data_IF_168509573789
#
_entry.id   IF_168509573789
#
_cell.length_a   1.000
_cell.length_b   1.000
_cell.length_c   1.000
_cell.angle_alpha   90.00
_cell.angle_beta   90.00
_cell.angle_gamma   90.00
#
_symmetry.space_group_name_H-M   'P 1'
#
loop_
_entity.id
_entity.type
_entity.pdbx_description
1 polymer ?
#
# COMPACT_ATOMS: atom_id res chain seq x y z
N UNK A 1 -26.01 19.28 16.00
CA UNK A 1 -26.94 18.75 16.48
C UNK A 1 -28.06 17.21 15.97
N UNK A 2 -28.20 16.85 14.19
CA UNK A 2 -28.32 15.90 13.91
C UNK A 2 -27.28 14.66 14.32
N UNK A 3 -26.49 14.55 14.17
CA UNK A 3 -25.45 13.67 14.02
C UNK A 3 -26.06 12.43 15.91
N UNK A 4 -25.32 13.74 16.85
CA UNK A 4 -25.92 13.00 18.06
C UNK A 4 -27.40 12.39 18.06
N UNK A 5 -28.41 13.04 17.37
CA UNK A 5 -29.66 11.76 17.45
C UNK A 5 -29.58 11.16 16.69
N UNK A 6 -29.15 11.09 15.52
CA UNK A 6 -28.91 9.71 14.78
C UNK A 6 -27.91 8.44 15.30
N UNK A 7 -26.90 8.95 16.44
CA UNK A 7 -26.04 8.54 16.89
C UNK A 7 -27.02 7.69 18.21
N UNK A 8 -27.61 8.26 18.99
CA UNK A 8 -28.48 7.72 19.96
C UNK A 8 -29.39 7.15 19.38
N UNK A 9 -30.12 7.19 18.49
CA UNK A 9 -31.52 6.84 17.85
C UNK A 9 -30.48 4.71 17.36
N UNK A 10 -29.38 5.24 16.42
CA UNK A 10 -28.84 4.20 16.31
C UNK A 10 -28.54 3.03 17.38
N UNK A 11 -27.91 3.44 18.37
CA UNK A 11 -27.41 3.05 19.76
C UNK A 11 -28.54 2.13 20.54
N UNK A 12 -29.70 2.71 20.47
CA UNK A 12 -31.26 2.42 20.91
C UNK A 12 -31.55 1.20 20.25
N UNK A 13 -31.66 1.56 18.90
CA UNK A 13 -32.18 0.45 18.32
C UNK A 13 -31.28 -1.12 18.54
N UNK A 14 -30.29 -1.11 18.69
CA UNK A 14 -29.25 -1.72 18.40
C UNK A 14 -29.43 -2.79 19.66
N UNK A 15 -29.68 -1.98 21.11
CA UNK A 15 -29.92 -2.36 22.53
C UNK A 15 -31.04 -3.31 22.22
N UNK A 16 -32.10 -2.48 21.65
CA UNK A 16 -33.27 -3.06 21.92
C UNK A 16 -33.18 -4.68 21.26
N UNK A 17 -33.10 -4.83 19.88
CA UNK A 17 -32.47 -5.83 19.06
C UNK A 17 -31.41 -6.98 19.84
N UNK A 18 -31.01 -6.57 20.46
CA UNK A 18 -30.24 -7.76 21.35
C UNK A 18 -31.49 -7.96 22.81
N UNK A 19 -31.81 -7.03 23.25
CA UNK A 19 -32.65 -7.49 24.52
C UNK A 19 -33.87 -7.78 24.56
N UNK A 20 -34.69 -8.03 23.01
CA UNK A 20 -35.90 -8.36 22.61
C UNK A 20 -36.31 -9.74 22.64
N UNK A 21 -34.93 -10.86 22.29
CA UNK A 21 -35.03 -12.11 22.29
C UNK A 21 -34.89 -12.42 24.13
N UNK A 22 -34.57 -11.59 24.76
CA UNK A 22 -34.26 -11.84 26.26
C UNK A 22 -35.24 -11.59 26.89
N UNK A 23 -36.09 -11.04 26.46
CA UNK A 23 -37.31 -10.35 26.78
C UNK A 23 -38.72 -11.90 26.61
N UNK A 24 -38.67 -12.16 25.21
CA UNK A 24 -39.39 -13.45 24.81
C UNK A 24 -39.01 -14.75 25.66
N UNK A 25 -40.35 -14.73 26.48
CA UNK A 25 -40.43 -15.95 26.94
C UNK A 25 -40.55 -17.29 26.06
N UNK A 26 -39.89 -18.14 26.18
CA UNK A 26 -39.69 -19.46 25.02
C UNK A 26 -41.15 -19.36 25.13
N UNK A 27 -42.12 -19.46 24.27
CA UNK A 27 -43.32 -20.31 24.08
C UNK A 27 -42.90 -21.67 24.22
N UNK A 28 -42.33 -22.03 25.47
CA UNK A 28 -42.36 -23.77 25.29
C UNK A 28 -43.55 -24.45 24.47
N UNK A 29 -43.71 -24.58 23.45
CA UNK A 29 -44.52 -25.34 22.96
C UNK A 29 -45.17 -26.09 24.05
N UNK A 30 -46.60 -25.41 24.35
CA UNK A 30 -47.50 -25.93 25.22
C UNK A 30 -47.26 -28.15 25.36
N UNK A 31 -46.95 -28.25 25.96
CA UNK A 31 -46.75 -29.92 26.52
C UNK A 31 -48.36 -30.42 26.39
N UNK A 32 -48.30 -31.11 25.40
CA UNK A 32 -49.80 -31.94 25.08
C UNK A 32 -50.56 -32.23 26.61
N UNK A 33 -49.52 -32.00 27.77
CA UNK A 33 -50.45 -32.47 29.05
C UNK A 33 -51.33 -31.56 29.75
N UNK A 34 -51.69 -30.45 29.45
CA UNK A 34 -52.83 -30.30 29.29
C UNK A 34 -54.26 -30.27 29.57
N UNK A 35 -53.94 -31.11 28.00
CA UNK A 35 -54.97 -31.74 27.57
C UNK A 35 -55.39 -33.09 27.98
N UNK A 36 -54.08 -33.89 28.41
CA UNK A 36 -54.34 -35.07 28.65
C UNK A 36 -55.54 -35.32 29.62
N UNK A 37 -55.00 -34.27 30.40
CA UNK A 37 -56.58 -34.76 32.25
C UNK A 37 -57.72 -34.82 31.50
N UNK A 38 -57.68 -33.86 30.86
CA UNK A 38 -59.12 -33.99 30.52
C UNK A 38 -59.78 -35.27 29.63
N UNK A 39 -58.95 -35.85 28.72
CA UNK A 39 -58.69 -37.14 28.15
C UNK A 39 -59.20 -38.02 29.10
N UNK A 40 -57.83 -38.55 29.81
CA UNK A 40 -58.01 -39.19 31.36
C UNK A 40 -59.40 -39.15 31.82
N UNK A 41 -59.93 -37.99 32.27
CA UNK A 41 -60.92 -38.00 32.82
C UNK A 41 -62.58 -38.64 32.11
N UNK A 42 -61.67 -38.16 30.97
CA UNK A 42 -63.54 -38.74 29.84
C UNK A 42 -63.05 -40.38 30.06
N UNK A 43 -61.65 -40.86 29.83
CA UNK A 43 -61.70 -42.65 29.56
C UNK A 43 -61.96 -42.75 31.27
N UNK A 44 -62.03 -42.75 32.61
CA UNK A 44 -62.35 -43.07 33.04
C UNK A 44 -63.72 -43.09 33.35
N UNK A 45 -64.56 -42.30 32.84
CA UNK A 45 -66.14 -41.84 32.71
C UNK A 45 -66.75 -42.94 31.81
N UNK A 46 -65.88 -43.41 30.80
CA UNK A 46 -66.42 -44.24 29.72
C UNK A 46 -66.41 -45.66 30.00
N UNK A 47 -65.04 -45.83 31.03
CA UNK A 47 -64.90 -48.01 31.69
C UNK A 47 -66.09 -47.25 32.83
N UNK A 48 -66.74 -46.83 33.53
CA UNK A 48 -67.66 -46.95 34.40
C UNK A 48 -69.04 -47.10 33.54
N UNK A 49 -69.15 -46.45 32.71
CA UNK A 49 -70.37 -46.30 32.31
C UNK A 49 -70.17 -48.11 31.50
N UNK A 50 -69.60 -48.34 30.49
CA UNK A 50 -69.20 -49.65 29.96
C UNK A 50 -69.62 -50.88 31.31
N UNK A 51 -68.52 -50.97 31.93
CA UNK A 51 -68.67 -51.38 33.79
C UNK A 51 -70.71 -51.92 33.87
N UNK A 52 -70.98 -50.24 34.23
CA UNK A 52 -72.78 -50.47 34.63
C UNK A 52 -73.59 -51.08 33.40
N UNK A 53 -72.94 -51.01 32.06
CA UNK A 53 -73.74 -51.91 30.60
C UNK A 53 -73.15 -53.38 30.84
N UNK A 54 -72.61 -53.71 32.05
CA UNK A 54 -72.02 -55.19 31.38
C UNK A 54 -71.28 -55.77 30.65
N UNK A 55 -70.78 -54.38 29.87
CA UNK A 55 -69.90 -54.57 28.57
C UNK A 55 -68.47 -55.29 28.66
N UNK A 56 -67.75 -54.98 29.69
CA UNK A 56 -66.74 -54.91 30.51
C UNK A 56 -67.09 -56.27 32.07
N UNK A 57 -65.97 -57.19 32.00
CA UNK A 57 -66.16 -57.86 33.78
C UNK A 57 -65.58 -56.90 34.48
N UNK A 58 -66.07 -56.99 35.65
CA UNK A 58 -65.98 -56.21 36.75
C UNK A 58 -64.06 -55.97 37.52
N UNK A 59 -63.06 -57.50 37.23
CA UNK A 59 -62.24 -57.54 37.36
C UNK A 59 -61.05 -56.08 36.51
N UNK A 60 -61.73 -56.26 35.29
CA UNK A 60 -61.16 -55.83 33.78
C UNK A 60 -61.30 -54.28 34.03
N UNK A 61 -63.08 -54.22 34.58
CA UNK A 61 -62.84 -52.35 34.66
C UNK A 61 -62.16 -51.88 36.04
N UNK A 62 -62.05 -52.62 37.15
CA UNK A 62 -61.31 -52.23 38.42
C UNK A 62 -59.88 -52.27 37.76
N UNK A 63 -59.08 -52.63 36.97
CA UNK A 63 -57.82 -52.70 36.64
C UNK A 63 -57.25 -51.61 35.41
N UNK A 64 -58.53 -51.44 34.51
CA UNK A 64 -58.61 -50.44 34.01
C UNK A 64 -58.41 -49.00 34.52
N UNK A 65 -59.49 -48.98 36.07
CA UNK A 65 -59.70 -47.69 36.74
C UNK A 65 -57.82 -47.58 37.35
N UNK A 66 -57.69 -48.11 37.96
CA UNK A 66 -56.22 -48.27 38.97
C UNK A 66 -55.34 -47.71 37.57
N UNK A 67 -55.03 -48.36 36.47
CA UNK A 67 -54.28 -47.76 35.40
C UNK A 67 -54.53 -46.16 34.72
N UNK A 68 -55.77 -45.88 34.97
CA UNK A 68 -56.18 -44.81 34.18
C UNK A 68 -55.96 -43.51 35.66
N UNK A 69 -55.94 -43.93 36.98
CA UNK A 69 -55.66 -43.04 37.68
C UNK A 69 -54.36 -43.00 38.31
N UNK A 70 -53.47 -43.82 37.80
CA UNK A 70 -52.00 -43.70 38.15
C UNK A 70 -51.75 -42.63 37.11
N UNK A 71 -52.25 -42.70 35.81
CA UNK A 71 -51.49 -41.81 34.94
C UNK A 71 -51.68 -40.53 35.28
N UNK A 72 -53.41 -39.65 35.46
CA UNK A 72 -53.77 -39.06 36.25
C UNK A 72 -52.79 -38.34 37.27
N UNK A 73 -52.29 -38.91 38.25
CA UNK A 73 -51.58 -38.64 39.35
C UNK A 73 -50.20 -37.95 39.01
N UNK A 74 -49.82 -39.20 37.88
CA UNK A 74 -48.57 -38.60 37.04
C UNK A 74 -48.24 -37.70 36.59
N UNK A 75 -49.38 -37.19 35.55
CA UNK A 75 -49.85 -35.99 34.63
C UNK A 75 -49.65 -34.85 35.75
N UNK A 76 -50.65 -34.93 36.67
CA UNK A 76 -50.72 -33.77 37.67
C UNK A 76 -49.46 -33.52 38.65
N UNK A 77 -48.53 -34.43 38.38
CA UNK A 77 -47.32 -34.33 39.15
C UNK A 77 -45.97 -33.49 38.38
N UNK A 78 -45.96 -34.14 37.49
CA UNK A 78 -45.44 -33.71 35.93
C UNK A 78 -45.57 -32.22 36.01
N UNK A 79 -46.87 -32.06 35.66
CA UNK A 79 -47.53 -30.26 35.73
C UNK A 79 -47.28 -29.70 36.42
N UNK A 80 -47.30 -30.11 38.20
CA UNK A 80 -46.59 -29.40 38.98
C UNK A 80 -45.03 -29.19 39.01
N UNK A 81 -44.54 -29.92 38.84
CA UNK A 81 -43.22 -30.08 38.28
C UNK A 81 -42.50 -29.26 37.34
N UNK A 82 -43.58 -28.76 36.50
CA UNK A 82 -42.89 -27.84 35.06
C UNK A 82 -43.50 -26.70 35.45
N UNK A 83 -44.51 -26.27 36.51
CA UNK A 83 -45.10 -24.89 36.89
C UNK A 83 -43.86 -24.23 37.78
N UNK A 84 -43.44 -25.29 38.79
CA UNK A 84 -42.35 -24.87 39.91
C UNK A 84 -41.42 -24.46 38.97
N UNK A 85 -40.33 -25.52 38.33
CA UNK A 85 -39.57 -25.13 37.27
C UNK A 85 -39.41 -23.67 36.52
N UNK A 86 -41.10 -23.41 35.82
CA UNK A 86 -41.07 -22.21 35.37
C UNK A 86 -41.02 -20.52 35.82
N UNK A 87 -41.32 -21.11 37.64
CA UNK A 87 -41.28 -19.61 37.99
C UNK A 87 -39.95 -18.95 38.52
N UNK A 88 -38.59 -20.12 39.03
CA UNK A 88 -37.40 -20.17 38.95
C UNK A 88 -37.05 -19.02 37.39
N UNK A 89 -37.07 -17.34 37.68
CA UNK A 89 -36.39 -16.58 36.80
C UNK A 89 -35.12 -16.98 37.03
N UNK A 90 -34.19 -17.22 36.01
CA UNK A 90 -32.65 -17.78 36.16
C UNK A 90 -31.94 -16.08 36.31
N UNK A 91 -30.92 -16.08 37.52
CA UNK A 91 -30.43 -14.71 37.82
C UNK A 91 -29.53 -14.12 36.49
N UNK A 92 -29.03 -15.24 35.68
CA UNK A 92 -28.46 -15.24 34.01
C UNK A 92 -28.96 -14.29 33.73
N UNK A 93 -30.63 -14.01 33.18
CA UNK A 93 -31.13 -12.87 32.32
C UNK A 93 -30.40 -11.60 33.08
N UNK A 94 -30.93 -11.20 34.31
CA UNK A 94 -30.80 -10.09 34.70
C UNK A 94 -29.51 -9.58 34.45
N UNK A 95 -28.40 -10.67 34.55
CA UNK A 95 -26.92 -10.38 34.61
C UNK A 95 -26.65 -9.83 33.16
N UNK A 96 -27.77 -10.48 32.00
CA UNK A 96 -27.09 -10.45 30.69
C UNK A 96 -27.85 -8.69 30.27
N UNK A 97 -28.86 -7.95 30.73
CA UNK A 97 -29.76 -7.08 30.87
C UNK A 97 -28.79 -6.20 30.94
N UNK A 98 -28.04 -6.71 32.61
CA UNK A 98 -27.12 -5.32 33.01
C UNK A 98 -25.69 -5.25 31.57
N UNK A 99 -25.37 -6.53 31.68
CA UNK A 99 -23.79 -6.44 30.53
C UNK A 99 -24.38 -5.93 29.52
N UNK A 100 -25.64 -6.01 29.00
CA UNK A 100 -25.98 -5.28 27.35
C UNK A 100 -26.22 -3.77 27.48
N UNK A 101 -26.81 -3.37 28.67
CA UNK A 101 -26.71 -1.83 28.76
C UNK A 101 -25.71 -0.95 29.70
N UNK A 102 -24.98 -1.75 30.13
CA UNK A 102 -23.45 -1.09 30.78
C UNK A 102 -22.63 -0.67 29.75
N UNK A 103 -22.50 -1.41 28.60
CA UNK A 103 -22.12 -1.01 27.38
C UNK A 103 -22.35 0.74 26.76
N UNK A 104 -23.11 0.76 26.14
CA UNK A 104 -23.66 2.50 25.43
C UNK A 104 -23.81 3.20 27.10
N UNK A 105 -24.32 3.18 28.18
CA UNK A 105 -23.47 4.26 29.29
C UNK A 105 -22.26 4.44 29.80
N UNK A 106 -21.56 3.09 29.71
CA UNK A 106 -20.00 3.09 30.09
C UNK A 106 -19.54 4.37 28.29
N UNK A 107 -19.76 3.78 27.07
CA UNK A 107 -19.43 4.43 26.10
C UNK A 107 -20.09 5.73 25.99
N UNK A 108 -21.31 6.54 26.67
CA UNK A 108 -21.84 7.84 26.94
C UNK A 108 -21.07 8.49 27.81
N UNK A 109 -20.31 7.81 29.10
CA UNK A 109 -19.66 8.31 30.41
C UNK A 109 -18.19 8.54 29.76
N UNK A 110 -17.92 7.69 28.75
CA UNK A 110 -15.68 7.50 28.71
C UNK A 110 -16.02 8.83 27.20
N UNK A 111 -17.14 8.95 26.43
CA UNK A 111 -16.37 10.08 25.40
C UNK A 111 -16.53 11.60 25.71
N UNK A 112 -17.03 12.00 27.11
CA UNK A 112 -16.81 13.38 27.35
C UNK A 112 -15.04 13.75 28.02
N UNK A 113 -14.81 12.50 28.60
CA UNK A 113 -13.37 12.04 29.06
C UNK A 113 -12.11 12.42 28.04
N UNK A 114 -12.81 11.88 26.68
CA UNK A 114 -11.59 11.38 26.03
C UNK A 114 -11.78 11.80 24.40
N UNK A 115 -12.77 11.98 24.61
CA UNK A 115 -13.78 12.94 23.29
C UNK A 115 -13.61 14.42 23.27
N UNK A 116 -14.07 15.02 21.90
CA UNK A 116 -14.40 16.26 21.88
C UNK A 116 -15.91 16.77 21.39
N UNK A 117 -16.96 16.71 22.16
CA UNK A 117 -17.96 16.59 22.24
C UNK A 117 -18.64 18.06 21.45
N UNK A 118 -18.07 19.06 21.82
CA UNK A 118 -17.84 20.16 21.26
C UNK A 118 -17.22 20.97 19.94
N UNK A 119 -16.70 19.53 19.27
CA UNK A 119 -16.27 19.90 17.67
C UNK A 119 -17.08 20.16 17.10
N UNK A 120 -17.20 21.04 15.81
CA UNK A 120 -18.30 21.01 15.31
C UNK A 120 -18.03 19.77 14.51
N UNK A 121 -18.97 19.76 13.19
CA UNK A 121 -18.79 18.61 12.03
C UNK A 121 -18.08 19.34 10.96
N UNK A 122 -16.97 18.70 10.36
CA UNK A 122 -16.45 19.66 9.10
C UNK A 122 -16.24 18.97 8.10
N UNK A 123 -17.59 19.29 7.06
CA UNK A 123 -17.86 18.73 6.09
C UNK A 123 -16.32 18.87 4.76
N UNK A 124 -16.21 18.11 3.83
CA UNK A 124 -15.10 18.06 3.00
C UNK A 124 -15.42 19.22 2.59
N UNK A 125 -16.70 19.76 1.85
CA UNK A 125 -16.61 21.08 0.56
C UNK A 125 -16.43 22.35 1.76
N UNK A 126 -16.77 22.08 2.91
CA UNK A 126 -16.51 23.83 3.52
C UNK A 126 -14.93 23.19 3.92
N UNK A 127 -14.48 22.63 4.19
CA UNK A 127 -12.31 22.65 3.84
C UNK A 127 -12.73 23.56 2.88
N UNK A 128 -12.89 22.60 1.69
CA UNK A 128 -12.11 22.89 0.13
C UNK A 128 -12.70 24.81 -0.10
N UNK A 129 -13.50 24.89 0.57
CA UNK A 129 -14.21 26.20 0.27
C UNK A 129 -13.03 27.71 1.46
N UNK A 130 -12.76 27.20 2.64
CA UNK A 130 -11.90 28.63 3.21
C UNK A 130 -10.90 28.26 3.19
N UNK A 131 -10.11 27.16 2.73
CA UNK A 131 -8.79 27.07 2.70
C UNK A 131 -8.12 27.40 0.93
N UNK A 132 -8.13 28.92 0.51
CA UNK A 132 -7.98 29.09 -1.03
C UNK A 132 -5.59 29.14 -0.94
N UNK A 133 -5.66 29.97 0.22
CA UNK A 133 -3.69 30.14 0.16
C UNK A 133 -3.22 28.94 0.80
N UNK A 134 -3.40 27.86 0.84
CA UNK A 134 -2.60 26.46 1.80
C UNK A 134 -3.57 25.49 1.70
N UNK A 135 -4.13 25.12 0.54
CA UNK A 135 -3.97 23.57 0.65
C UNK A 135 -3.27 22.65 -0.03
N UNK A 136 -3.17 21.39 1.11
CA UNK A 136 -2.43 20.64 0.58
C UNK A 136 -2.33 19.88 -1.09
N UNK A 137 -1.67 19.51 -1.48
CA UNK A 137 -1.88 18.89 -3.00
C UNK A 137 -2.96 18.21 -3.28
N UNK A 138 -3.40 17.11 -2.04
CA UNK A 138 -4.65 16.71 -2.10
C UNK A 138 -5.96 17.51 -2.28
N UNK A 139 -6.11 18.70 -1.16
CA UNK A 139 -6.95 19.38 -1.50
C UNK A 139 -7.02 20.35 -2.77
N UNK A 140 -5.89 20.54 -3.37
CA UNK A 140 -6.60 21.30 -4.58
C UNK A 140 -6.65 20.13 -5.18
N UNK A 141 -6.21 19.15 -5.98
CA UNK A 141 -6.49 17.84 -6.80
C UNK A 141 -8.02 18.10 -6.49
N UNK A 142 -8.61 17.82 -5.02
CA UNK A 142 -9.82 17.01 -5.30
C UNK A 142 -11.00 18.45 -5.49
N UNK A 143 -10.42 19.77 -5.37
CA UNK A 143 -11.07 20.81 -6.18
C UNK A 143 -10.99 21.14 -7.47
N UNK A 144 -10.36 20.30 -8.26
CA UNK A 144 -9.59 20.47 -9.47
C UNK A 144 -10.69 19.42 -9.87
N UNK A 145 -10.77 18.35 -9.52
CA UNK A 145 -11.97 17.47 -9.70
C UNK A 145 -13.21 17.30 -9.45
N UNK A 146 -13.64 18.48 -8.51
CA UNK A 146 -15.14 18.90 -8.06
C UNK A 146 -15.45 19.75 -9.42
N UNK A 147 -14.25 20.47 -9.71
CA UNK A 147 -14.52 21.62 -11.22
C UNK A 147 -14.75 20.78 -12.49
N UNK A 148 -14.22 19.71 -12.85
CA UNK A 148 -13.87 18.75 -13.86
C UNK A 148 -15.28 18.15 -13.77
N UNK A 149 -15.38 17.51 -12.42
CA UNK A 149 -17.10 16.76 -12.94
C UNK A 149 -18.41 17.69 -12.92
N UNK A 150 -18.29 18.86 -12.72
CA UNK A 150 -19.21 19.96 -13.27
C UNK A 150 -19.14 20.34 -15.04
N UNK A 151 -17.83 20.56 -15.53
CA UNK A 151 -17.40 21.10 -16.46
C UNK A 151 -16.37 20.00 -17.05
N UNK A 152 -16.83 19.00 -18.12
CA UNK A 152 -16.44 17.86 -18.37
C UNK A 152 -15.43 18.21 -19.16
N UNK A 153 -16.02 19.05 -20.43
CA UNK A 153 -15.18 19.75 -21.75
C UNK A 153 -13.57 20.66 -21.24
N UNK A 154 -13.77 20.79 -19.69
CA UNK A 154 -12.71 21.53 -19.94
C UNK A 154 -11.30 21.01 -20.03
N UNK A 155 -10.48 21.35 -20.87
CA UNK A 155 -9.37 20.68 -21.68
C UNK A 155 -7.99 20.92 -20.76
N UNK A 156 -7.94 22.35 -20.38
CA UNK A 156 -6.74 22.40 -19.59
C UNK A 156 -6.96 21.77 -18.13
N UNK A 157 -7.96 21.89 -17.70
CA UNK A 157 -8.03 21.01 -16.41
C UNK A 157 -7.90 19.65 -16.68
N UNK A 158 -8.17 19.25 -17.53
CA UNK A 158 -7.57 17.68 -17.81
C UNK A 158 -6.00 17.46 -18.13
N UNK A 159 -5.74 18.27 -18.58
CA UNK A 159 -4.06 18.73 -19.09
C UNK A 159 -3.18 18.85 -17.64
N UNK A 160 -3.44 19.85 -16.69
CA UNK A 160 -3.13 19.81 -15.30
C UNK A 160 -3.28 18.80 -15.09
N UNK A 161 -4.53 18.30 -14.52
CA UNK A 161 -4.39 16.91 -13.52
C UNK A 161 -3.99 15.72 -13.89
N UNK A 162 -3.81 15.66 -15.44
CA UNK A 162 -2.79 14.41 -15.96
C UNK A 162 -1.91 13.75 -15.12
N UNK A 163 -0.54 14.96 -15.39
CA UNK A 163 0.82 14.72 -14.43
C UNK A 163 0.97 14.80 -13.60
N UNK A 164 -0.45 14.96 -12.52
CA UNK A 164 -0.49 15.38 -10.95
C UNK A 164 -0.73 13.74 -10.64
N UNK A 165 -1.55 13.36 -11.49
CA UNK A 165 -2.26 11.76 -11.17
C UNK A 165 -1.10 11.21 -11.28
N UNK A 166 0.13 10.78 -12.09
CA UNK A 166 0.89 10.37 -12.48
C UNK A 166 2.01 10.20 -11.15
N UNK A 167 2.24 11.78 -10.62
CA UNK A 167 3.01 11.96 -9.70
C UNK A 167 2.44 11.39 -8.22
N UNK A 168 1.16 11.60 -7.89
CA UNK A 168 0.62 10.94 -7.18
C UNK A 168 0.48 9.38 -6.80
N UNK A 169 0.55 8.85 -7.87
CA UNK A 169 0.76 7.37 -8.36
C UNK A 169 -0.90 6.96 -9.10
N UNK A 170 -1.78 7.86 -9.03
CA UNK A 170 -3.07 7.47 -9.46
C UNK A 170 -3.01 7.65 -10.94
N UNK A 171 -2.45 6.07 -11.66
CA UNK A 171 -2.17 5.89 -13.04
C UNK A 171 -3.41 5.54 -13.80
N UNK A 172 -3.81 4.99 -13.06
CA UNK A 172 -5.88 4.90 -13.65
C UNK A 172 -6.79 6.10 -14.12
N UNK A 173 -6.49 7.41 -12.95
CA UNK A 173 -7.01 8.31 -13.51
C UNK A 173 -6.26 9.48 -14.11
N UNK A 174 -5.29 9.31 -14.31
CA UNK A 174 -4.24 9.94 -15.31
C UNK A 174 -4.34 9.26 -16.56
N UNK A 175 -4.50 8.50 -16.79
CA UNK A 175 -4.91 7.57 -18.37
C UNK A 175 -6.42 8.27 -18.85
N UNK A 176 -7.51 8.36 -17.75
CA UNK A 176 -8.69 8.87 -18.01
C UNK A 176 -8.44 10.30 -18.14
N UNK A 177 -7.84 11.10 -17.20
CA UNK A 177 -7.87 12.79 -17.63
C UNK A 177 -7.08 12.75 -19.21
N UNK A 178 -5.75 11.90 -19.59
CA UNK A 178 -5.22 12.05 -20.65
C UNK A 178 -6.35 11.51 -22.12
N UNK A 179 -7.30 10.57 -21.82
CA UNK A 179 -7.98 10.45 -23.32
C UNK A 179 -8.98 11.06 -23.06
N UNK A 180 -9.47 11.88 -22.25
CA UNK A 180 -10.48 13.12 -21.90
C UNK A 180 -10.08 14.20 -22.50
N UNK A 181 -8.91 14.64 -22.60
CA UNK A 181 -8.17 15.35 -23.13
C UNK A 181 -7.94 15.60 -24.22
N UNK A 182 -6.86 13.98 -25.12
CA UNK A 182 -6.95 13.84 -26.84
C UNK A 182 -8.42 13.84 -27.26
N UNK A 183 -9.31 13.19 -26.40
CA UNK A 183 -11.06 13.14 -27.34
C UNK A 183 -11.72 14.59 -27.37
N UNK A 184 -11.11 15.43 -26.33
CA UNK A 184 -11.68 17.10 -27.04
C UNK A 184 -11.17 18.04 -27.74
N UNK A 185 -9.34 17.94 -27.46
CA UNK A 185 -8.86 18.97 -27.78
C UNK A 185 -7.73 18.26 -28.67
N UNK A 186 -7.86 16.72 -29.47
CA UNK A 186 -6.75 15.80 -30.00
C UNK A 186 -5.46 15.61 -29.53
N UNK A 187 -4.70 15.19 -30.23
CA UNK A 187 -3.51 15.02 -29.81
C UNK A 187 -2.14 15.43 -30.36
N UNK A 188 -1.33 15.78 -29.03
CA UNK A 188 -0.36 16.52 -29.08
C UNK A 188 0.61 15.88 -28.31
N UNK A 189 1.93 15.96 -28.36
CA UNK A 189 3.20 15.80 -28.24
C UNK A 189 2.88 15.35 -26.68
N UNK A 190 2.57 16.33 -26.10
CA UNK A 190 2.42 16.33 -23.88
C UNK A 190 1.83 15.27 -23.88
N UNK A 191 -0.02 15.29 -24.33
CA UNK A 191 -0.88 14.29 -24.30
C UNK A 191 -0.60 12.47 -24.64
N UNK A 192 -0.08 12.67 -25.88
CA UNK A 192 0.50 11.06 -26.33
C UNK A 192 1.39 10.70 -25.58
N UNK A 193 2.50 11.59 -25.57
CA UNK A 193 3.88 11.01 -24.15
C UNK A 193 2.97 10.42 -23.24
N UNK A 194 2.18 11.78 -22.53
CA UNK A 194 2.05 11.38 -21.15
C UNK A 194 0.75 10.00 -21.23
N UNK A 195 -0.06 10.09 -22.08
CA UNK A 195 -0.51 8.85 -21.94
C UNK A 195 -0.14 7.05 -22.23
N UNK A 196 0.95 7.56 -22.89
CA UNK A 196 1.86 6.00 -22.94
C UNK A 196 2.57 6.18 -21.42
N UNK A 197 3.07 7.21 -20.84
CA UNK A 197 3.62 6.18 -19.61
C UNK A 197 2.38 6.36 -18.43
N UNK A 198 1.06 7.14 -18.61
CA UNK A 198 0.36 6.96 -17.64
C UNK A 198 -0.04 4.91 -17.82
N UNK A 199 -0.44 4.46 -18.93
CA UNK A 199 -0.74 3.19 -19.62
C UNK A 199 0.55 2.34 -18.62
N UNK A 200 1.65 2.84 -18.83
CA UNK A 200 2.63 2.22 -18.66
C UNK A 200 2.63 1.49 -17.15
N UNK A 201 2.60 2.95 -16.54
CA UNK A 201 2.60 2.96 -15.02
C UNK A 201 1.44 2.19 -14.45
N UNK A 202 0.61 2.26 -15.41
CA UNK A 202 -0.86 1.49 -14.50
C UNK A 202 -1.04 0.03 -15.07
N UNK A 203 0.11 -0.44 -15.78
CA UNK A 203 0.51 -1.47 -16.25
C UNK A 203 1.78 -2.12 -15.21
N UNK A 204 2.20 -1.26 -14.50
CA UNK A 204 3.51 -1.70 -13.19
C UNK A 204 4.83 -1.60 -13.96
N UNK A 205 5.06 -0.78 -14.84
CA UNK A 205 6.31 -0.02 -15.62
C UNK A 205 6.08 -1.21 -16.73
N UNK A 206 5.06 -1.98 -17.22
CA UNK A 206 5.41 -2.69 -18.36
C UNK A 206 4.50 -2.20 -19.59
N UNK A 207 5.31 -1.99 -20.70
CA UNK A 207 5.11 -0.97 -22.06
C UNK A 207 4.47 -2.17 -23.01
N UNK A 208 3.04 -1.44 -21.98
CA UNK A 208 2.12 -2.38 -23.30
C UNK A 208 1.76 -1.90 -24.51
N UNK A 209 1.33 -2.99 -25.60
CA UNK A 209 1.45 -3.00 -26.99
C UNK A 209 0.36 -1.30 -27.23
N UNK A 210 -0.45 -0.84 -26.10
CA UNK A 210 -1.31 0.33 -26.58
C UNK A 210 -0.38 1.64 -26.30
N UNK A 211 0.53 1.34 -25.02
CA UNK A 211 1.37 2.29 -24.87
C UNK A 211 2.42 2.25 -25.69
N UNK A 212 3.10 1.60 -26.26
CA UNK A 212 3.73 1.22 -27.55
C UNK A 212 3.40 2.29 -28.67
N UNK A 213 1.99 1.57 -28.92
CA UNK A 213 1.37 2.72 -29.55
C UNK A 213 1.41 4.02 -29.82
N UNK A 214 1.36 4.57 -28.32
CA UNK A 214 1.41 6.10 -27.91
C UNK A 214 2.93 6.71 -27.92
N UNK A 215 3.87 5.85 -27.57
CA UNK A 215 5.31 5.83 -27.65
C UNK A 215 5.63 6.15 -29.13
N UNK A 216 5.52 5.48 -29.86
CA UNK A 216 5.38 5.55 -31.52
C UNK A 216 5.11 6.79 -31.89
N UNK A 217 3.62 7.50 -31.81
CA UNK A 217 3.12 8.40 -31.84
C UNK A 217 3.96 9.55 -31.95
N UNK A 218 4.71 9.58 -30.60
CA UNK A 218 5.40 10.99 -29.31
C UNK A 218 6.45 10.46 -30.17
N UNK A 219 7.01 9.91 -30.53
CA UNK A 219 8.49 9.37 -31.37
C UNK A 219 7.97 10.29 -32.81
N UNK A 220 7.17 10.05 -33.22
CA UNK A 220 7.17 10.51 -34.43
C UNK A 220 6.41 12.16 -34.38
N UNK A 221 6.09 12.50 -33.51
CA UNK A 221 5.67 14.26 -33.17
C UNK A 221 6.61 14.77 -32.84
N UNK A 222 7.82 14.30 -31.89
CA UNK A 222 8.89 15.13 -31.26
C UNK A 222 10.22 14.36 -31.25
N UNK A 223 10.49 13.69 -33.30
CA UNK A 223 12.05 12.82 -33.19
C UNK A 223 13.51 13.20 -32.21
N UNK A 224 13.19 14.43 -31.90
CA UNK A 224 14.78 14.80 -31.11
C UNK A 224 14.62 14.48 -29.72
N UNK A 225 13.28 14.12 -28.94
CA UNK A 225 12.93 14.19 -27.41
C UNK A 225 13.48 12.34 -27.28
N UNK A 226 13.68 12.47 -25.96
CA UNK A 226 15.12 11.00 -25.73
C UNK A 226 14.03 10.02 -25.27
N UNK A 227 12.37 10.63 -24.75
CA UNK A 227 11.08 10.34 -23.49
C UNK A 227 11.00 8.71 -24.24
N UNK A 228 10.16 9.39 -25.79
CA UNK A 228 10.07 8.43 -26.18
C UNK A 228 10.87 6.86 -26.75
N UNK A 229 12.21 7.17 -27.14
CA UNK A 229 13.07 6.18 -27.43
C UNK A 229 13.30 5.51 -26.21
N UNK A 230 13.78 5.67 -24.94
CA UNK A 230 13.68 5.10 -24.07
C UNK A 230 12.67 4.46 -23.40
N UNK A 231 10.98 4.81 -23.27
CA UNK A 231 9.88 3.74 -23.32
C UNK A 231 9.86 2.82 -24.53
N UNK A 232 10.04 2.86 -25.60
CA UNK A 232 10.10 2.02 -26.79
C UNK A 232 11.15 0.80 -26.67
N UNK A 233 12.48 1.55 -26.54
CA UNK A 233 13.55 0.64 -25.69
C UNK A 233 13.21 0.20 -25.06
N UNK A 234 12.50 0.47 -23.59
CA UNK A 234 12.02 -0.38 -22.35
C UNK A 234 11.33 -1.45 -22.95
N UNK A 235 10.43 -1.47 -23.72
CA UNK A 235 9.63 -2.50 -24.47
C UNK A 235 10.12 -3.69 -25.02
N UNK A 236 11.32 -3.02 -25.65
CA UNK A 236 12.09 -4.00 -26.62
C UNK A 236 13.08 -4.56 -25.38
N UNK A 237 13.27 -4.31 -24.48
CA UNK A 237 13.76 -4.67 -23.70
C UNK A 237 13.25 -5.98 -22.71
N UNK A 238 12.06 -5.62 -22.14
CA UNK A 238 10.81 -6.30 -21.75
C UNK A 238 10.48 -7.72 -22.69
N UNK A 239 10.40 -7.37 -23.84
CA UNK A 239 10.74 -8.65 -24.61
C UNK A 239 11.46 -9.23 -25.18
N UNK A 240 12.51 -9.00 -24.31
CA UNK A 240 14.45 -9.79 -24.26
C UNK A 240 14.69 -9.34 -26.03
N UNK A 241 14.26 -8.52 -26.10
CA UNK A 241 15.12 -8.06 -27.45
C UNK A 241 16.20 -7.09 -27.77
N UNK A 242 17.15 -7.37 -26.23
CA UNK A 242 17.81 -6.46 -25.92
C UNK A 242 18.80 -5.87 -27.36
N UNK A 243 19.21 -6.68 -28.21
CA UNK A 243 19.82 -5.74 -29.52
C UNK A 243 18.93 -4.63 -29.93
N UNK A 244 17.83 -5.10 -30.33
CA UNK A 244 16.94 -3.89 -30.85
C UNK A 244 16.85 -3.03 -30.15
N UNK A 245 16.56 -2.93 -28.92
CA UNK A 245 16.97 -1.78 -28.22
C UNK A 245 18.11 -0.97 -27.80
N UNK A 246 19.44 -1.22 -27.96
CA UNK A 246 20.55 -1.13 -28.15
C UNK A 246 20.45 -0.16 -29.22
N UNK A 247 20.02 -0.59 -30.69
CA UNK A 247 20.12 -0.33 -31.60
C UNK A 247 19.31 1.10 -31.78
N UNK A 248 18.27 1.18 -31.28
CA UNK A 248 17.35 2.08 -31.11
C UNK A 248 17.93 3.19 -30.23
N UNK A 249 18.29 3.13 -29.33
CA UNK A 249 19.30 3.82 -28.90
C UNK A 249 20.61 4.54 -29.36
N UNK A 250 21.14 3.94 -30.39
CA UNK A 250 22.21 4.18 -31.07
C UNK A 250 21.70 4.99 -32.13
N UNK A 251 20.84 4.91 -32.77
CA UNK A 251 20.51 5.41 -34.04
C UNK A 251 19.89 6.81 -33.33
N UNK A 252 19.37 7.11 -32.33
CA UNK A 252 18.79 8.11 -31.95
C UNK A 252 20.06 8.91 -31.40
N UNK A 253 20.68 8.22 -30.26
CA UNK A 253 22.05 8.97 -30.06
C UNK A 253 23.28 9.79 -31.44
N UNK A 254 22.82 8.25 -32.24
CA UNK A 254 24.19 9.09 -33.77
C UNK A 254 23.48 10.59 -34.32
N UNK A 255 22.41 11.00 -33.97
CA UNK A 255 21.97 12.66 -34.53
C UNK A 255 21.62 13.37 -33.61
N UNK A 256 21.79 12.81 -32.22
CA UNK A 256 22.25 13.68 -31.03
C UNK A 256 22.84 14.93 -31.01
N UNK A 257 22.88 15.85 -30.50
CA UNK A 257 24.07 16.56 -29.77
C UNK A 257 24.93 16.40 -29.19
N UNK A 258 26.25 16.42 -29.30
CA UNK A 258 27.35 16.05 -28.50
C UNK A 258 27.36 16.24 -27.42
N UNK A 259 26.72 17.77 -26.64
CA UNK A 259 27.12 17.96 -25.12
C UNK A 259 25.46 18.19 -25.02
N UNK A 260 24.08 17.19 -25.31
CA UNK A 260 23.02 16.52 -24.82
C UNK A 260 23.15 15.89 -23.12
N UNK A 261 22.70 16.56 -22.44
CA UNK A 261 23.09 16.15 -20.81
C UNK A 261 22.66 14.78 -20.60
N UNK A 262 21.92 14.12 -21.33
CA UNK A 262 21.44 12.80 -20.99
C UNK A 262 21.94 11.92 -22.21
N UNK A 263 22.90 12.18 -23.03
CA UNK A 263 24.03 11.46 -23.73
C UNK A 263 24.88 10.42 -23.19
N UNK A 264 25.82 10.77 -21.86
CA UNK A 264 26.04 10.13 -21.22
C UNK A 264 25.36 8.75 -20.38
N UNK A 265 23.97 8.99 -20.25
CA UNK A 265 23.54 7.51 -19.26
C UNK A 265 23.16 6.95 -20.67
N UNK A 266 22.42 7.56 -21.80
CA UNK A 266 22.05 6.68 -22.84
C UNK A 266 23.58 5.49 -23.45
N UNK A 267 24.43 6.10 -23.86
CA UNK A 267 25.43 5.41 -23.89
C UNK A 267 25.94 4.03 -22.85
N UNK A 268 26.15 4.38 -21.55
CA UNK A 268 25.76 3.54 -20.66
C UNK A 268 25.14 2.43 -20.99
N UNK A 269 23.34 3.22 -21.07
CA UNK A 269 22.61 2.21 -21.42
C UNK A 269 22.67 0.85 -22.30
N UNK A 270 23.27 1.54 -23.32
CA UNK A 270 23.20 0.94 -24.88
C UNK A 270 24.39 0.02 -24.73
N UNK A 271 25.63 -0.21 -23.28
CA UNK A 271 26.69 -0.61 -23.20
C UNK A 271 26.55 -1.71 -22.31
N UNK A 272 25.13 -1.62 -20.88
CA UNK A 272 25.07 -2.59 -20.82
C UNK A 272 23.48 -3.60 -21.30
N UNK A 273 23.10 -3.13 -22.59
CA UNK A 273 22.40 -3.84 -23.29
C UNK A 273 23.02 -4.78 -24.07
N UNK A 274 24.37 -4.12 -24.95
CA UNK A 274 25.01 -4.62 -25.25
C UNK A 274 25.91 -5.93 -24.61
N UNK A 275 26.30 -5.45 -23.89
CA UNK A 275 26.87 -6.96 -22.88
C UNK A 275 26.65 -6.52 -21.53
N UNK A 276 25.60 -7.22 -21.07
CA UNK A 276 25.21 -7.18 -19.40
C UNK A 276 26.34 -7.56 -18.84
N UNK A 277 27.47 -8.54 -19.13
CA UNK A 277 28.14 -8.76 -18.19
C UNK A 277 29.48 -7.72 -18.17
N UNK A 278 29.89 -6.50 -18.98
CA UNK A 278 30.89 -5.82 -18.78
C UNK A 278 30.49 -4.89 -18.00
N UNK A 279 29.41 -4.86 -17.20
CA UNK A 279 28.79 -3.78 -16.15
C UNK A 279 28.88 -4.82 -14.63
N UNK A 280 28.96 -5.91 -14.47
CA UNK A 280 29.01 -6.52 -13.27
C UNK A 280 30.32 -6.61 -12.45
N UNK A 281 31.64 -5.67 -12.67
CA UNK A 281 32.40 -5.29 -12.21
C UNK A 281 32.10 -4.05 -11.18
N UNK A 282 31.67 -4.11 -9.99
CA UNK A 282 31.10 -3.01 -9.30
C UNK A 282 33.00 -2.33 -8.72
N UNK A 283 33.05 -0.64 -9.47
CA UNK A 283 34.38 -0.19 -9.42
C UNK A 283 34.56 -0.25 -7.53
N UNK A 284 33.91 -1.14 -6.56
CA UNK A 284 34.54 -1.22 -5.56
C UNK A 284 33.94 -2.38 -4.41
N UNK A 285 34.74 -2.52 -3.58
CA UNK A 285 34.29 -4.03 -2.99
C UNK A 285 33.18 -4.58 -2.85
N UNK A 286 32.85 -5.47 -3.07
CA UNK A 286 31.39 -6.26 -2.51
C UNK A 286 31.43 -6.19 -0.96
N UNK A 287 29.70 -6.85 -0.67
CA UNK A 287 29.65 -6.97 1.12
C UNK A 287 30.68 -8.20 1.74
N UNK A 288 31.16 -9.01 0.50
CA UNK A 288 31.55 -10.22 1.14
C UNK A 288 32.66 -9.96 1.20
N UNK A 289 33.68 -9.09 0.08
CA UNK A 289 35.16 -8.52 0.45
C UNK A 289 35.26 -7.94 1.52
N UNK A 290 33.84 -7.09 2.22
CA UNK A 290 34.09 -6.20 3.29
C UNK A 290 34.10 -7.44 4.39
N UNK A 291 33.27 -8.03 4.81
CA UNK A 291 32.95 -9.06 5.53
C UNK A 291 34.60 -9.85 5.48
N UNK A 292 35.07 -10.13 4.95
CA UNK A 292 36.60 -11.01 4.31
C UNK A 292 37.80 -10.36 4.93
N UNK A 293 37.66 -9.03 4.44
CA UNK A 293 39.04 -8.05 4.81
C UNK A 293 38.99 -7.62 6.58
N UNK A 294 37.03 -7.63 7.07
CA UNK A 294 37.13 -7.37 8.08
C UNK A 294 37.19 -8.21 9.57
N UNK A 295 37.63 -10.13 9.04
CA UNK A 295 38.43 -11.10 9.73
C UNK A 295 39.64 -10.99 9.55
N UNK A 296 40.67 -10.55 8.24
CA UNK A 296 41.99 -10.36 8.49
C UNK A 296 42.73 -9.67 9.56
N UNK A 297 43.91 -9.88 9.82
CA UNK A 297 44.79 -9.07 10.87
C UNK A 297 45.24 -7.93 10.32
N UNK A 298 45.25 -6.68 10.98
CA UNK A 298 45.55 -5.63 10.96
C UNK A 298 46.58 -5.25 9.80
N UNK A 299 47.79 -6.08 9.63
CA UNK A 299 48.70 -6.37 8.73
C UNK A 299 48.47 -6.73 7.75
N UNK A 300 48.02 -7.44 6.95
CA UNK A 300 47.30 -7.90 5.85
C UNK A 300 46.09 -7.41 5.36
N UNK A 301 45.69 -6.53 6.29
CA UNK A 301 44.70 -5.71 5.86
C UNK A 301 45.15 -4.60 5.35
N UNK A 302 46.39 -3.89 6.14
CA UNK A 302 46.92 -2.60 5.24
C UNK A 302 47.31 -3.14 4.23
N UNK A 303 48.22 -4.36 4.02
CA UNK A 303 48.83 -4.59 2.39
C UNK A 303 47.43 -4.92 1.80
N UNK A 304 46.61 -5.32 2.00
CA UNK A 304 45.72 -5.47 0.67
C UNK A 304 44.93 -4.04 0.21
N UNK A 305 44.74 -2.99 1.03
CA UNK A 305 44.31 -1.53 0.79
C UNK A 305 45.09 -1.16 0.15
N UNK A 306 46.75 -1.12 0.77
CA UNK A 306 47.57 -0.76 -0.14
C UNK A 306 47.84 -1.07 -1.66
N UNK A 307 47.51 -2.57 -1.75
CA UNK A 307 47.51 -2.93 -3.07
C UNK A 307 46.15 -2.37 -4.06
N UNK A 308 44.93 -2.33 -3.51
CA UNK A 308 44.34 -2.28 -3.97
C UNK A 308 44.19 -0.35 -4.38
N UNK A 309 45.06 0.53 -3.58
CA UNK A 309 45.17 1.88 -3.92
C UNK A 309 45.95 1.57 -4.98
N UNK A 310 47.13 1.07 -5.45
CA UNK A 310 48.08 0.68 -6.41
C UNK A 310 47.47 0.75 -7.93
N UNK A 311 46.46 -0.28 -7.29
CA UNK A 311 45.54 -0.59 -9.08
C UNK A 311 44.97 -0.06 -9.12
N UNK A 312 44.53 0.76 -8.59
CA UNK A 312 43.54 2.35 -8.86
C UNK A 312 44.47 3.69 -9.80
N UNK A 313 45.55 3.27 -9.14
CA UNK A 313 46.55 4.48 -9.96
C UNK A 313 47.19 4.11 -10.61
N UNK A 314 47.03 2.70 -10.99
CA UNK A 314 47.34 2.36 -12.35
C UNK A 314 46.67 2.51 -13.36
N UNK A 315 45.39 1.85 -13.26
CA UNK A 315 44.39 1.96 -13.81
C UNK A 315 44.09 3.36 -14.52
N UNK A 316 44.27 4.26 -13.85
CA UNK A 316 44.06 5.89 -13.70
C UNK A 316 45.02 6.03 -14.81
N UNK A 317 46.28 5.76 -14.75
CA UNK A 317 47.36 6.06 -15.77
C UNK A 317 47.01 5.67 -17.04
N UNK A 318 46.30 4.41 -17.35
CA UNK A 318 45.61 3.91 -18.82
C UNK A 318 44.27 4.43 -18.72
N UNK A 319 43.63 5.29 -17.89
CA UNK A 319 42.11 5.83 -18.81
C UNK A 319 42.26 7.20 -17.35
N UNK A 320 42.85 8.25 -17.68
CA UNK A 320 43.20 9.12 -17.69
C UNK A 320 41.85 10.10 -17.43
N UNK A 321 40.72 10.28 -18.16
CA UNK A 321 39.55 10.54 -17.38
C UNK A 321 38.61 10.65 -16.66
N UNK A 322 38.78 9.74 -16.35
CA UNK A 322 37.95 9.37 -14.81
C UNK A 322 38.34 10.59 -13.69
N UNK A 323 37.69 11.86 -13.44
CA UNK A 323 37.62 12.35 -12.27
C UNK A 323 37.23 12.03 -10.89
N UNK A 324 36.59 10.93 -11.28
CA UNK A 324 35.60 10.64 -9.69
C UNK A 324 37.26 9.24 -8.91
N UNK A 325 37.54 9.02 -9.93
CA UNK A 325 38.74 7.92 -9.75
C UNK A 325 39.85 8.92 -9.62
N UNK A 326 40.14 9.74 -10.03
CA UNK A 326 41.44 10.77 -9.41
C UNK A 326 41.12 11.10 -7.51
N UNK A 327 39.85 11.82 -7.53
CA UNK A 327 39.33 11.67 -6.28
C UNK A 327 39.18 11.00 -4.88
N UNK A 328 38.76 10.16 -5.54
CA UNK A 328 39.09 8.35 -4.96
C UNK A 328 40.62 8.12 -4.45
N UNK A 329 41.03 8.32 -5.34
CA UNK A 329 42.66 8.24 -5.55
C UNK A 329 43.47 9.09 -4.29
N UNK A 330 43.31 10.25 -4.12
CA UNK A 330 43.82 11.25 -3.75
C UNK A 330 43.19 11.11 -2.10
N UNK A 331 42.00 10.97 -1.67
CA UNK A 331 41.10 10.37 -0.51
C UNK A 331 41.41 9.33 -0.05
N UNK A 332 42.06 8.42 -0.26
CA UNK A 332 42.82 7.11 -0.13
C UNK A 332 44.29 7.31 0.26
N UNK A 333 44.77 7.98 -0.59
CA UNK A 333 46.13 8.16 0.04
C UNK A 333 46.53 9.53 1.57
N UNK A 334 45.35 10.23 1.38
CA UNK A 334 45.21 11.04 2.58
C UNK A 334 44.75 10.08 3.90
N UNK A 335 43.85 9.37 3.87
CA UNK A 335 43.84 7.98 4.67
C UNK A 335 44.69 7.68 5.02
N UNK A 336 45.54 6.94 4.15
CA UNK A 336 46.47 6.39 4.69
C UNK A 336 48.11 7.14 5.24
N UNK A 337 47.44 8.58 5.28
CA UNK A 337 48.45 9.42 5.86
C UNK A 337 49.68 9.36 4.98
N UNK A 338 49.36 9.48 3.91
CA UNK A 338 50.54 9.31 3.05
C UNK A 338 50.38 10.71 1.54
N UNK A 339 50.27 12.37 2.46
CA UNK A 339 50.00 13.37 1.95
C UNK A 339 51.13 13.62 0.58
N UNK A 340 52.51 13.03 0.73
CA UNK A 340 53.15 13.37 -0.68
C UNK A 340 52.71 12.39 -1.96
N UNK A 341 52.21 11.88 -1.54
CA UNK A 341 51.41 10.32 -2.87
C UNK A 341 50.15 11.03 -3.16
N UNK A 342 49.53 11.46 -2.46
CA UNK A 342 48.34 12.29 -2.52
C UNK A 342 48.20 13.66 -3.40
N UNK A 343 49.38 14.46 -3.31
CA UNK A 343 49.97 15.38 -4.27
C UNK A 343 50.14 14.95 -5.33
N UNK A 344 51.02 13.79 -5.61
CA UNK A 344 51.36 13.74 -6.54
C UNK A 344 50.43 12.77 -7.67
N UNK A 345 49.61 12.10 -6.86
CA UNK A 345 48.48 11.63 -7.83
C UNK A 345 47.41 13.35 -8.04
N UNK A 346 47.34 14.04 -7.09
CA UNK A 346 46.54 15.18 -7.49
C UNK A 346 47.68 16.30 -8.75
N UNK A 347 48.50 16.17 -8.85
CA UNK A 347 49.67 16.89 -9.75
C UNK A 347 49.01 15.92 -11.12
N UNK A 348 48.74 14.63 -11.44
CA UNK A 348 48.74 13.71 -12.19
C UNK A 348 47.22 13.87 -12.60
N UNK A 349 46.43 13.85 -11.73
CA UNK A 349 45.07 14.03 -12.11
C UNK A 349 44.37 15.23 -12.43
N UNK A 350 45.45 16.67 -12.51
CA UNK A 350 45.49 17.90 -13.01
C UNK A 350 46.19 17.98 -14.22
N UNK A 351 47.02 17.39 -14.49
CA UNK A 351 47.30 16.85 -15.66
C UNK A 351 46.77 16.14 -17.06
N UNK A 352 45.85 15.11 -16.57
CA UNK A 352 45.11 14.56 -17.07
C UNK A 352 43.69 15.08 -17.39
N UNK A 353 43.31 15.90 -16.47
CA UNK A 353 42.18 16.46 -16.55
C UNK A 353 41.92 17.75 -17.49
N UNK A 354 40.71 18.02 -17.95
CA UNK A 354 40.72 19.31 -18.73
C UNK A 354 39.17 19.64 -18.38
N UNK A 355 39.39 21.52 -18.52
CA UNK A 355 37.99 22.35 -18.08
C UNK A 355 37.36 22.01 -17.03
N UNK A 356 35.99 21.91 -17.03
CA UNK A 356 35.15 21.37 -15.22
C UNK A 356 35.56 20.40 -14.85
N UNK A 357 36.00 19.30 -15.30
CA UNK A 357 36.49 17.89 -14.67
C UNK A 357 38.08 18.10 -13.90
N UNK A 358 39.07 19.16 -14.52
CA UNK A 358 39.95 19.93 -13.77
C UNK A 358 39.61 20.58 -12.89
N UNK A 359 38.68 21.50 -12.92
CA UNK A 359 38.02 22.82 -11.44
C UNK A 359 37.23 21.91 -10.72
N UNK A 360 36.61 20.67 -11.23
CA UNK A 360 36.19 19.69 -9.69
C UNK A 360 37.04 19.08 -9.31
N UNK A 361 38.92 18.69 -9.44
CA UNK A 361 39.41 17.86 -8.73
C UNK A 361 40.09 18.70 -8.05
N UNK A 362 40.78 19.96 -8.35
CA UNK A 362 40.96 21.12 -7.38
C UNK A 362 40.25 21.62 -6.39
N UNK A 363 38.87 21.71 -6.72
CA UNK A 363 38.13 22.48 -5.61
C UNK A 363 38.16 21.07 -4.19
N UNK A 364 38.01 19.94 -4.82
CA UNK A 364 38.08 19.16 -4.03
C UNK A 364 38.96 18.94 -3.33
N UNK A 365 40.74 19.02 -3.73
CA UNK A 365 41.83 19.07 -3.36
C UNK A 365 41.74 20.01 -2.17
N UNK A 366 41.56 21.33 -2.77
CA UNK A 366 41.34 22.33 -1.70
C UNK A 366 40.49 22.22 -0.68
N UNK A 367 39.37 21.28 -0.09
CA UNK A 367 38.53 20.77 0.82
C UNK A 367 39.59 19.97 1.65
N UNK A 368 40.51 19.47 0.82
CA UNK A 368 41.21 18.42 1.97
C UNK A 368 42.74 19.18 2.09
N UNK A 369 42.83 20.55 2.25
CA UNK A 369 43.73 21.11 2.63
C UNK A 369 45.06 21.06 1.60
N UNK A 370 45.03 20.28 0.56
CA UNK A 370 46.15 20.44 -0.65
C UNK A 370 46.03 21.25 -1.50
N UNK A 371 47.07 22.06 -1.34
CA UNK A 371 47.76 22.89 -1.79
C UNK A 371 48.80 22.69 -2.96
N UNK A 372 48.71 22.65 -3.94
CA UNK A 372 49.62 23.10 -4.89
C UNK A 372 50.37 23.63 -5.33
N UNK A 373 50.39 24.98 -4.59
CA UNK A 373 51.72 26.04 -4.22
C UNK A 373 52.13 26.02 -3.28
N UNK A 374 52.17 24.64 -2.24
CA UNK A 374 53.30 24.89 -1.21
C UNK A 374 54.59 23.76 -1.79
N UNK A 375 54.51 23.24 -3.05
CA UNK A 375 55.45 21.93 -3.21
C UNK A 375 56.55 22.50 -3.40
N UNK A 376 56.80 23.64 -4.06
CA UNK A 376 58.04 24.37 -4.97
C UNK A 376 59.20 25.11 -4.17
N UNK A 377 58.83 25.06 -2.84
CA UNK A 377 59.79 26.02 -1.92
C UNK A 377 60.75 24.74 -1.18
N UNK A 378 61.19 23.58 -1.62
CA UNK A 378 62.89 23.47 -1.40
C UNK A 378 63.60 22.43 -2.83
N UNK A 379 64.24 23.16 -3.19
CA UNK A 379 65.36 22.69 -4.19
C UNK A 379 66.14 23.72 -3.89
#
# INVERSE_FOLDING_TARGET
MGFWLIAALLTLAATLVVLLPLTRRKQAFLPAEKNDLEVYRDQLREVEADAARGMIDPQSAEQARIEISRRILNAEKSAREAAEAAGKTTPGRLLAFLAVLAVPLVAWGVYPLFGKPDMPSMPLAERLSASADRGSVDELVARAEAHLAQNPDDVRGWDVLAPIYLRLGRAADAVNAYRSSIRIAGENFPRVLGLGEALATASGGTVTAEAEGFFRKAADLEPNDVRPQFYLAQGEMQDGRMDLAANRLQAFLDKAPADAPWRGQIEQAIARLRDPAAVQQPKGPTADDVDAASSMSPEDRQAMIEGMVQRLDESLRQNSGDVEGWKRLVRSYMILNRRDAALDALNRGMTALEGESRSNLESFAAGLGLDLKAGNAQK
#
